data_IF_388968411424
#
_entry.id   IF_388968411424
#
_cell.length_a   1.000
_cell.length_b   1.000
_cell.length_c   1.000
_cell.angle_alpha   90.00
_cell.angle_beta   90.00
_cell.angle_gamma   90.00
#
_symmetry.space_group_name_H-M   'P 1'
#
loop_
_entity.id
_entity.type
_entity.pdbx_description
1 polymer ?
#
# COMPACT_ATOMS: atom_id res chain seq x y z
N UNK A 1 -36.38 57.13 5.47
CA UNK A 1 -37.24 57.62 6.91
C UNK A 1 -36.93 57.30 8.18
N UNK A 2 -36.25 57.61 9.51
CA UNK A 2 -35.84 57.36 10.80
C UNK A 2 -34.65 55.85 10.57
N UNK A 3 -33.19 56.40 10.92
CA UNK A 3 -32.90 56.98 11.99
C UNK A 3 -33.58 56.44 13.78
N UNK A 4 -32.68 56.12 14.43
CA UNK A 4 -32.63 55.72 15.49
C UNK A 4 -30.85 55.07 16.17
N UNK A 5 -30.02 56.06 16.37
CA UNK A 5 -28.60 55.77 17.41
C UNK A 5 -29.07 55.01 18.63
N UNK A 6 -28.51 54.54 19.37
CA UNK A 6 -28.15 54.11 20.34
C UNK A 6 -26.27 53.85 21.21
N UNK A 7 -25.70 54.61 20.91
CA UNK A 7 -24.36 54.71 21.25
C UNK A 7 -24.48 53.90 22.82
N UNK A 8 -23.82 52.56 23.00
CA UNK A 8 -23.65 52.08 24.42
C UNK A 8 -22.20 52.17 24.60
N UNK A 9 -21.50 52.58 25.44
CA UNK A 9 -20.37 53.25 26.14
C UNK A 9 -19.62 52.02 26.52
N UNK A 10 -18.89 51.19 25.95
CA UNK A 10 -18.65 49.97 26.42
C UNK A 10 -17.04 50.35 27.45
N UNK A 11 -16.82 50.33 28.95
CA UNK A 11 -15.58 50.50 29.46
C UNK A 11 -14.99 49.45 29.31
N UNK A 12 -13.47 49.69 28.75
CA UNK A 12 -12.55 49.28 28.23
C UNK A 12 -11.86 48.65 29.68
N UNK A 13 -11.62 47.79 30.68
CA UNK A 13 -11.39 47.47 31.76
C UNK A 13 -10.10 46.87 31.27
N UNK A 14 -8.67 47.39 31.42
CA UNK A 14 -7.47 46.69 30.99
C UNK A 14 -7.20 46.30 32.54
N UNK A 15 -7.64 45.12 32.42
CA UNK A 15 -6.90 43.72 33.67
C UNK A 15 -5.30 43.68 33.39
N UNK A 16 -4.11 44.52 34.01
CA UNK A 16 -3.02 44.05 33.73
C UNK A 16 -2.75 42.68 34.49
N UNK A 17 -3.05 41.64 33.72
CA UNK A 17 -2.83 40.12 33.91
C UNK A 17 -0.98 40.33 33.90
N UNK A 18 -0.38 40.30 35.16
CA UNK A 18 0.95 39.50 35.40
C UNK A 18 1.14 38.31 35.34
N UNK A 19 0.74 37.78 33.96
CA UNK A 19 0.65 36.53 33.86
C UNK A 19 2.68 36.28 34.32
N UNK A 20 2.36 35.39 35.58
CA UNK A 20 3.67 34.48 35.86
C UNK A 20 3.83 33.59 34.43
N UNK A 21 5.14 34.01 33.65
CA UNK A 21 5.73 33.47 32.82
C UNK A 21 6.38 32.50 34.11
N UNK A 22 5.72 31.33 34.45
CA UNK A 22 7.07 30.05 34.69
C UNK A 22 7.51 29.53 33.47
N UNK A 23 8.21 30.08 33.52
CA UNK A 23 9.81 29.75 32.50
C UNK A 23 9.71 27.89 32.82
N UNK A 24 8.65 27.22 32.29
CA UNK A 24 9.29 26.00 32.38
C UNK A 24 10.66 25.56 31.68
N UNK A 25 11.10 25.72 32.71
CA UNK A 25 12.54 25.04 32.88
C UNK A 25 12.37 23.52 31.83
N UNK A 26 12.82 23.53 30.60
CA UNK A 26 12.86 22.85 29.97
C UNK A 26 13.38 21.52 30.80
N UNK A 27 13.11 20.33 31.53
CA UNK A 27 13.37 19.17 31.97
C UNK A 27 14.06 18.59 31.23
N UNK A 28 15.32 18.95 30.84
CA UNK A 28 16.26 18.70 29.80
C UNK A 28 16.97 17.76 31.00
N UNK A 29 17.82 17.02 30.22
CA UNK A 29 18.07 15.36 30.26
C UNK A 29 17.43 14.37 31.57
N UNK A 30 17.33 13.10 30.77
CA UNK A 30 16.81 12.24 31.96
C UNK A 30 18.17 11.82 32.82
N UNK A 31 18.36 12.48 33.88
CA UNK A 31 19.92 12.30 33.94
C UNK A 31 20.14 10.59 34.86
N UNK A 32 20.83 9.69 34.54
CA UNK A 32 21.04 8.81 34.96
C UNK A 32 21.38 7.16 33.83
N UNK A 33 21.09 7.56 32.70
CA UNK A 33 20.39 6.87 31.40
C UNK A 33 21.88 7.21 30.80
N UNK A 34 22.13 5.51 30.26
CA UNK A 34 23.64 5.98 29.19
C UNK A 34 23.12 5.52 27.62
N UNK A 35 23.82 5.43 26.64
CA UNK A 35 23.86 5.05 25.04
C UNK A 35 23.60 3.81 25.52
N UNK A 36 23.74 2.58 26.16
CA UNK A 36 23.88 1.41 26.40
C UNK A 36 22.93 0.95 26.73
N UNK A 37 21.92 1.77 27.85
CA UNK A 37 20.86 1.77 28.13
C UNK A 37 19.53 1.37 26.86
N UNK A 38 20.20 2.53 26.60
CA UNK A 38 19.18 2.50 25.34
C UNK A 38 19.03 1.29 23.94
N UNK A 39 20.71 1.27 23.52
CA UNK A 39 20.78 -0.57 22.74
C UNK A 39 19.93 -1.45 23.11
N UNK A 40 20.17 -1.56 25.09
CA UNK A 40 19.59 -2.87 25.36
C UNK A 40 18.21 -2.82 25.18
N UNK A 41 17.66 -1.99 25.93
CA UNK A 41 16.09 -1.63 25.49
C UNK A 41 15.66 -1.67 24.32
N UNK A 42 16.26 -1.29 22.91
CA UNK A 42 16.02 -1.63 21.85
C UNK A 42 16.25 -2.97 21.04
N UNK A 43 17.33 -3.74 21.56
CA UNK A 43 17.74 -4.77 20.90
C UNK A 43 17.34 -6.03 22.06
N UNK A 44 16.32 -5.58 23.25
CA UNK A 44 15.39 -6.91 23.35
C UNK A 44 13.82 -6.89 23.41
N UNK A 45 13.55 -5.88 22.27
CA UNK A 45 12.44 -5.47 21.81
C UNK A 45 12.28 -6.66 20.43
N UNK A 46 11.11 -7.04 20.69
CA UNK A 46 10.82 -8.53 19.67
C UNK A 46 10.94 -8.39 18.32
N UNK A 47 11.17 -7.18 17.74
CA UNK A 47 11.58 -6.72 16.31
C UNK A 47 12.87 -6.88 16.04
N UNK A 48 13.82 -6.69 16.98
CA UNK A 48 15.44 -7.12 16.89
C UNK A 48 15.20 -7.98 17.43
N UNK A 49 15.28 -8.97 18.32
CA UNK A 49 16.02 -9.43 19.03
C UNK A 49 16.31 -11.00 18.82
N UNK A 50 15.48 -11.22 17.72
CA UNK A 50 15.91 -12.53 16.75
C UNK A 50 16.99 -12.49 15.51
N UNK A 51 16.44 -11.04 14.84
CA UNK A 51 17.61 -10.45 14.01
C UNK A 51 18.49 -10.62 14.62
N UNK A 52 18.81 -9.58 15.46
CA UNK A 52 20.04 -9.54 16.29
C UNK A 52 20.85 -11.14 16.23
N UNK A 53 20.79 -11.83 17.21
CA UNK A 53 20.98 -13.08 16.88
C UNK A 53 21.68 -13.51 16.40
N UNK A 54 21.05 -13.98 15.06
CA UNK A 54 21.62 -14.57 14.16
C UNK A 54 22.05 -13.28 13.70
N UNK A 55 22.75 -12.33 13.92
CA UNK A 55 23.93 -11.63 13.37
C UNK A 55 24.83 -11.43 14.24
N UNK A 56 25.97 -12.00 14.67
CA UNK A 56 27.02 -12.11 15.47
C UNK A 56 27.63 -10.74 15.04
N UNK A 57 28.22 -9.85 16.20
CA UNK A 57 29.27 -9.06 15.48
C UNK A 57 28.58 -7.55 15.41
N UNK A 58 27.13 -7.76 14.97
CA UNK A 58 26.38 -6.62 14.92
C UNK A 58 26.90 -5.26 15.98
N UNK A 59 26.96 -3.76 15.77
CA UNK A 59 27.27 -3.22 16.07
C UNK A 59 26.17 -2.05 16.04
N UNK A 60 26.02 -1.09 17.44
CA UNK A 60 25.29 -0.45 17.37
C UNK A 60 25.31 1.11 18.18
N UNK A 61 24.98 2.02 17.65
CA UNK A 61 25.15 3.64 18.77
C UNK A 61 23.56 3.83 18.90
N UNK A 62 23.63 5.18 19.90
CA UNK A 62 22.73 5.58 20.98
C UNK A 62 22.96 7.15 20.51
N UNK A 63 21.90 8.15 20.61
CA UNK A 63 21.77 9.31 21.33
C UNK A 63 20.53 9.67 21.46
N UNK A 64 20.60 10.66 22.73
CA UNK A 64 19.89 11.49 23.42
C UNK A 64 19.45 12.55 22.32
N UNK A 65 18.03 12.33 22.33
CA UNK A 65 17.59 13.25 21.11
C UNK A 65 17.23 14.75 21.61
N UNK A 66 17.29 15.15 22.99
CA UNK A 66 16.82 16.24 24.00
C UNK A 66 15.97 16.92 23.42
N UNK A 67 15.06 16.06 23.16
CA UNK A 67 13.65 16.62 22.48
C UNK A 67 12.48 16.73 24.00
N UNK A 68 11.33 17.37 23.88
CA UNK A 68 10.83 17.33 25.20
C UNK A 68 10.47 15.91 25.82
N UNK A 69 9.95 15.18 24.74
CA UNK A 69 9.43 13.94 25.44
C UNK A 69 10.74 12.79 25.80
N UNK A 70 11.92 13.25 25.83
CA UNK A 70 13.43 12.19 26.16
C UNK A 70 13.10 11.26 25.55
N UNK A 71 13.21 11.21 24.26
CA UNK A 71 13.58 10.21 23.35
C UNK A 71 14.57 9.59 22.87
N UNK A 72 15.73 8.19 23.33
CA UNK A 72 16.71 8.21 22.44
C UNK A 72 16.59 7.47 20.72
N UNK A 73 17.32 7.93 20.23
CA UNK A 73 17.56 7.26 19.02
C UNK A 73 18.65 5.85 18.76
N UNK A 74 18.19 4.87 18.02
CA UNK A 74 19.11 3.70 18.27
C UNK A 74 19.14 3.15 17.06
N UNK A 75 20.52 2.98 16.67
CA UNK A 75 20.62 2.66 15.06
C UNK A 75 21.70 0.84 15.26
N UNK A 76 21.38 -0.12 14.52
CA UNK A 76 21.93 -1.27 14.57
C UNK A 76 22.81 -1.29 12.96
N UNK A 77 23.84 -1.56 13.30
CA UNK A 77 24.79 -2.28 11.59
C UNK A 77 25.70 -3.41 12.02
N UNK A 78 25.48 -4.10 11.02
CA UNK A 78 26.02 -5.55 10.84
C UNK A 78 27.79 -5.12 10.49
N UNK A 79 28.35 -6.47 10.49
CA UNK A 79 29.86 -6.28 10.49
C UNK A 79 30.61 -5.81 9.20
N UNK A 80 29.82 -5.29 8.26
CA UNK A 80 30.28 -4.65 6.66
C UNK A 80 29.82 -3.66 6.85
N UNK A 81 28.97 -2.71 8.16
CA UNK A 81 28.79 -2.00 8.11
C UNK A 81 27.25 -1.02 7.74
N UNK A 82 26.64 -2.13 7.08
CA UNK A 82 25.23 -2.28 6.17
C UNK A 82 24.36 -1.96 7.59
N UNK A 83 23.40 -1.40 7.40
CA UNK A 83 21.90 -0.92 8.22
C UNK A 83 21.49 -2.15 8.36
N UNK A 84 21.01 -2.33 10.10
CA UNK A 84 19.93 -3.67 10.30
C UNK A 84 18.83 -2.74 10.82
N UNK A 85 18.69 -1.65 10.91
CA UNK A 85 17.66 -1.12 11.45
C UNK A 85 17.95 -0.40 12.47
N UNK A 86 16.54 0.39 13.13
CA UNK A 86 16.89 1.90 13.84
C UNK A 86 15.44 1.71 15.04
N UNK A 87 15.48 2.02 15.88
CA UNK A 87 14.47 2.19 17.45
C UNK A 87 14.52 3.86 17.74
N UNK A 88 13.24 4.02 17.80
CA UNK A 88 13.02 5.74 18.97
C UNK A 88 11.88 5.01 19.86
N UNK A 89 13.20 5.23 21.17
CA UNK A 89 12.43 4.68 22.67
C UNK A 89 12.53 6.07 23.87
N UNK A 90 12.17 5.48 24.92
CA UNK A 90 11.94 6.05 25.99
C UNK A 90 12.32 5.31 27.18
N UNK A 91 13.92 5.41 27.67
CA UNK A 91 14.26 4.60 29.14
C UNK A 91 13.27 4.84 30.32
N UNK A 92 13.49 5.73 30.39
CA UNK A 92 12.25 6.46 31.32
C UNK A 92 10.95 6.22 31.69
N UNK A 93 10.45 5.61 30.36
CA UNK A 93 8.79 4.77 30.28
C UNK A 93 9.51 3.06 29.75
N UNK A 94 10.65 2.94 29.71
CA UNK A 94 10.85 1.59 28.92
C UNK A 94 10.31 1.08 27.99
N UNK A 95 9.79 1.69 27.16
CA UNK A 95 9.05 1.91 26.05
C UNK A 95 9.78 2.45 24.34
N UNK A 96 9.70 1.12 23.46
CA UNK A 96 9.96 1.18 22.10
C UNK A 96 8.33 1.95 21.44
N UNK A 97 8.75 3.43 20.68
CA UNK A 97 7.83 4.03 20.04
C UNK A 97 7.53 3.97 18.72
N UNK A 98 8.71 3.84 18.06
CA UNK A 98 8.89 3.70 16.41
C UNK A 98 9.95 2.66 16.36
N UNK A 99 10.42 1.54 15.16
CA UNK A 99 10.93 1.14 14.78
C UNK A 99 11.00 1.22 13.13
N UNK A 100 12.19 0.29 12.75
CA UNK A 100 12.20 -0.36 11.24
C UNK A 100 13.85 -1.45 11.32
N UNK A 101 13.01 -2.52 10.56
CA UNK A 101 14.36 -2.91 10.44
C UNK A 101 14.62 -3.72 8.87
N UNK A 102 15.50 -3.64 9.09
CA UNK A 102 16.13 -3.80 7.77
C UNK A 102 17.19 -5.58 6.98
N UNK A 103 16.81 -6.08 8.53
CA UNK A 103 17.82 -7.54 8.38
C UNK A 103 16.71 -8.71 7.58
N UNK A 104 16.65 -8.24 6.78
CA UNK A 104 16.33 -9.71 5.33
C UNK A 104 16.67 -11.26 6.32
N UNK A 105 15.99 -12.48 6.13
CA UNK A 105 16.25 -13.75 6.39
C UNK A 105 17.47 -13.94 5.80
N UNK A 106 18.33 -14.91 6.92
CA UNK A 106 19.07 -15.59 6.20
C UNK A 106 19.65 -16.65 5.14
N UNK A 107 20.11 -17.04 4.33
CA UNK A 107 19.70 -17.93 3.05
C UNK A 107 19.45 -19.47 4.01
N UNK A 108 19.63 -20.06 4.98
CA UNK A 108 19.43 -21.23 5.39
C UNK A 108 17.19 -20.62 6.30
N UNK A 109 17.30 -19.57 6.65
CA UNK A 109 16.18 -19.30 6.89
C UNK A 109 15.27 -19.33 6.38
N UNK A 110 15.96 -18.10 4.99
CA UNK A 110 15.11 -17.95 3.88
C UNK A 110 14.45 -19.81 3.11
N UNK A 111 15.18 -20.45 2.74
CA UNK A 111 14.89 -21.51 2.32
C UNK A 111 13.92 -22.41 3.36
N UNK A 112 13.85 -22.65 4.50
CA UNK A 112 13.43 -22.95 6.08
C UNK A 112 11.87 -22.46 5.92
N UNK A 113 12.09 -21.39 5.31
CA UNK A 113 10.69 -20.68 5.21
C UNK A 113 9.76 -20.49 4.31
N UNK A 114 10.46 -20.97 2.80
CA UNK A 114 10.33 -21.28 2.08
C UNK A 114 9.34 -22.87 2.17
N UNK A 115 10.03 -23.52 1.91
CA UNK A 115 9.60 -24.99 2.42
C UNK A 115 8.30 -25.12 3.58
N UNK A 116 8.44 -24.63 4.67
CA UNK A 116 7.21 -24.42 5.33
C UNK A 116 6.43 -23.56 4.92
N UNK A 117 6.24 -22.48 4.06
CA UNK A 117 5.10 -21.89 3.50
C UNK A 117 4.87 -22.23 1.98
N UNK A 118 5.57 -23.07 1.93
CA UNK A 118 5.10 -24.24 0.27
C UNK A 118 4.84 -25.29 0.61
N UNK A 119 4.84 -25.85 1.88
CA UNK A 119 3.91 -27.07 2.43
C UNK A 119 2.58 -26.59 3.21
N UNK A 120 2.54 -25.13 3.48
CA UNK A 120 1.14 -24.67 3.77
C UNK A 120 0.44 -24.44 2.52
N UNK A 121 0.87 -23.68 1.43
CA UNK A 121 0.00 -23.44 0.63
C UNK A 121 -0.57 -25.01 -0.14
N UNK A 122 0.26 -25.52 -0.58
CA UNK A 122 0.05 -26.71 -0.94
C UNK A 122 -1.08 -27.49 -0.17
N UNK A 123 -1.43 -27.25 1.27
CA UNK A 123 -2.83 -27.84 2.16
C UNK A 123 -3.59 -26.76 1.56
N UNK A 124 -3.84 -25.64 1.19
CA UNK A 124 -4.89 -24.45 1.43
C UNK A 124 -5.84 -24.62 -0.01
N UNK A 125 -6.96 -25.31 -0.06
CA UNK A 125 -7.85 -25.17 -1.00
C UNK A 125 -7.89 -24.13 -2.09
N UNK A 126 -8.33 -22.84 -1.49
CA UNK A 126 -7.92 -21.81 -1.86
C UNK A 126 -7.10 -21.59 -3.26
N UNK A 127 -5.90 -22.03 -2.86
CA UNK A 127 -4.81 -22.23 -3.42
C UNK A 127 -4.61 -23.24 -4.48
N UNK A 128 -4.95 -23.95 -3.92
CA UNK A 128 -4.77 -25.29 -4.71
C UNK A 128 -5.63 -25.38 -5.90
N UNK A 129 -7.08 -24.65 -5.98
CA UNK A 129 -8.12 -24.53 -7.05
C UNK A 129 -7.30 -23.40 -7.79
N UNK A 130 -6.47 -22.63 -7.87
CA UNK A 130 -6.15 -21.73 -8.37
C UNK A 130 -4.68 -22.30 -9.00
N UNK A 131 -3.87 -23.14 -8.47
CA UNK A 131 -2.86 -23.65 -9.05
C UNK A 131 -2.64 -24.92 -9.39
N UNK A 132 -2.49 -25.81 -10.46
CA UNK A 132 -2.47 -26.85 -10.73
C UNK A 132 -1.41 -27.50 -10.74
N UNK A 133 -0.08 -27.33 -10.21
CA UNK A 133 1.07 -28.02 -9.66
C UNK A 133 2.23 -26.83 -8.85
N UNK A 134 1.66 -26.77 -7.97
CA UNK A 134 2.37 -25.60 -6.84
C UNK A 134 3.65 -26.20 -6.32
N UNK A 135 3.91 -27.72 -6.79
CA UNK A 135 4.78 -28.37 -6.40
C UNK A 135 6.16 -28.22 -7.10
N UNK A 136 5.71 -27.75 -8.32
CA UNK A 136 7.08 -27.63 -9.42
C UNK A 136 7.17 -25.77 -9.41
N UNK A 137 6.19 -25.01 -8.94
CA UNK A 137 6.44 -23.49 -9.57
C UNK A 137 7.62 -23.40 -8.46
N UNK A 138 8.30 -22.26 -9.43
CA UNK A 138 8.68 -21.13 -8.13
C UNK A 138 8.47 -20.35 -7.23
N UNK A 139 8.48 -20.13 -6.58
CA UNK A 139 8.19 -19.33 -5.00
C UNK A 139 9.42 -18.61 -4.23
N UNK A 140 9.18 -17.34 -4.36
CA UNK A 140 9.80 -16.48 -3.77
C UNK A 140 8.83 -15.92 -2.38
N UNK A 141 9.42 -16.14 -0.91
CA UNK A 141 8.78 -15.89 -0.13
C UNK A 141 9.51 -14.07 0.65
N UNK A 142 8.83 -13.41 1.41
CA UNK A 142 9.32 -12.01 1.36
C UNK A 142 8.20 -11.93 3.04
N UNK A 143 9.09 -10.96 3.95
CA UNK A 143 8.45 -10.92 4.78
C UNK A 143 8.06 -9.19 5.30
N UNK A 144 6.39 -8.78 4.76
CA UNK A 144 5.92 -7.38 5.44
C UNK A 144 6.19 -7.09 6.95
N UNK A 145 7.24 -6.28 7.09
CA UNK A 145 7.43 -5.91 8.04
C UNK A 145 6.23 -4.92 8.76
N UNK A 146 5.74 -4.33 8.40
CA UNK A 146 4.85 -3.27 8.29
C UNK A 146 3.44 -3.79 8.55
N UNK A 147 2.84 -4.97 7.77
CA UNK A 147 2.16 -5.41 7.92
C UNK A 147 1.74 -6.84 8.86
N UNK A 148 3.00 -7.43 9.59
CA UNK A 148 3.29 -8.39 9.64
C UNK A 148 2.78 -9.98 9.12
N UNK A 149 3.05 -9.76 8.05
CA UNK A 149 2.82 -10.69 7.06
C UNK A 149 3.84 -11.73 6.28
N UNK A 150 3.70 -12.57 6.11
CA UNK A 150 4.57 -13.77 5.27
C UNK A 150 3.79 -13.40 3.64
N UNK A 151 4.79 -12.76 2.99
CA UNK A 151 4.25 -12.85 1.22
C UNK A 151 4.99 -13.77 0.71
N UNK A 152 4.13 -14.65 -0.25
CA UNK A 152 4.78 -15.69 -1.40
C UNK A 152 4.06 -15.21 -2.73
N UNK A 153 5.19 -14.95 -3.34
CA UNK A 153 4.84 -15.00 -5.04
C UNK A 153 4.94 -16.00 -5.73
N UNK A 154 4.02 -16.59 -6.43
CA UNK A 154 4.07 -18.11 -7.12
C UNK A 154 4.05 -17.38 -8.44
N UNK A 155 5.12 -17.68 -9.20
CA UNK A 155 5.34 -17.49 -10.40
C UNK A 155 4.75 -19.08 -11.79
N UNK A 156 3.92 -17.88 -12.14
CA UNK A 156 3.27 -18.61 -12.92
C UNK A 156 3.09 -18.24 -14.33
N UNK A 157 3.89 -17.67 -14.78
CA UNK A 157 3.66 -16.71 -15.99
C UNK A 157 2.99 -15.30 -15.93
N UNK A 158 2.31 -15.64 -16.94
CA UNK A 158 0.97 -14.33 -17.38
C UNK A 158 0.04 -13.94 -15.57
N UNK A 159 -0.23 -15.63 -14.87
CA UNK A 159 -1.06 -15.70 -13.97
C UNK A 159 -0.47 -15.93 -12.79
N UNK A 160 0.70 -15.15 -12.56
CA UNK A 160 1.63 -15.36 -11.16
C UNK A 160 0.48 -14.56 -10.27
N UNK A 161 0.59 -15.21 -8.91
CA UNK A 161 -0.04 -14.98 -7.86
C UNK A 161 0.77 -14.51 -6.74
N UNK A 162 0.67 -13.79 -6.08
CA UNK A 162 0.70 -13.02 -4.45
C UNK A 162 0.05 -13.14 -3.11
N UNK A 163 0.38 -14.33 -2.57
CA UNK A 163 -0.15 -14.90 -1.70
C UNK A 163 0.18 -14.22 -0.37
N UNK A 164 -0.57 -13.67 0.13
CA UNK A 164 -0.28 -13.24 2.05
C UNK A 164 -0.51 -14.25 3.21
N UNK A 165 0.12 -14.33 4.15
CA UNK A 165 -0.12 -15.39 5.26
C UNK A 165 0.14 -14.52 6.72
N UNK A 166 -0.54 -15.17 7.34
CA UNK A 166 -0.26 -14.41 8.68
C UNK A 166 -0.37 -15.37 9.72
N UNK A 167 0.50 -15.31 11.03
CA UNK A 167 0.47 -16.17 11.87
C UNK A 167 -0.06 -15.59 13.13
N UNK A 168 -1.15 -16.61 13.74
CA UNK A 168 -1.87 -16.02 14.53
C UNK A 168 -1.20 -16.64 15.83
N UNK A 169 0.28 -16.71 16.41
CA UNK A 169 1.29 -16.36 17.61
C UNK A 169 1.11 -15.41 18.19
N UNK A 170 0.68 -13.94 17.48
CA UNK A 170 1.10 -13.21 17.90
C UNK A 170 2.73 -12.91 18.10
N UNK A 171 3.95 -13.55 17.16
CA UNK A 171 4.92 -13.20 17.51
C UNK A 171 5.36 -13.08 15.63
N UNK A 172 6.10 -11.64 15.40
CA UNK A 172 6.82 -11.60 13.89
C UNK A 172 7.69 -12.88 13.59
N UNK A 173 7.51 -12.99 12.65
CA UNK A 173 8.19 -13.91 11.23
C UNK A 173 8.09 -15.26 11.93
N UNK A 174 6.85 -15.36 13.13
CA UNK A 174 6.28 -16.60 13.21
C UNK A 174 5.71 -17.72 11.92
N UNK A 175 6.42 -19.05 11.96
CA UNK A 175 5.67 -19.96 10.61
C UNK A 175 4.84 -20.56 11.81
N UNK A 176 4.46 -19.96 12.73
CA UNK A 176 3.25 -21.07 13.58
C UNK A 176 1.76 -20.71 13.62
N UNK A 177 0.79 -21.92 13.13
CA UNK A 177 -0.23 -20.82 12.92
C UNK A 177 -0.75 -20.07 11.77
N UNK A 178 -0.23 -20.98 10.74
CA UNK A 178 -0.68 -19.96 9.65
C UNK A 178 -1.84 -19.92 9.12
N UNK A 179 -2.54 -18.85 8.32
CA UNK A 179 -3.72 -18.44 7.92
C UNK A 179 -3.10 -17.60 6.83
N UNK A 180 -4.40 -18.32 5.71
CA UNK A 180 -4.66 -17.56 4.25
C UNK A 180 -5.00 -16.01 4.70
N UNK A 181 -4.56 -14.82 4.54
CA UNK A 181 -5.10 -13.65 4.83
C UNK A 181 -5.51 -13.24 3.55
N UNK A 182 -4.40 -13.68 2.43
CA UNK A 182 -5.41 -12.97 0.71
C UNK A 182 -4.60 -13.22 -0.32
N UNK A 183 -5.31 -13.83 -1.68
CA UNK A 183 -4.48 -13.89 -2.36
C UNK A 183 -4.88 -12.44 -3.48
N UNK A 184 -3.51 -12.27 -4.35
CA UNK A 184 -3.59 -11.19 -4.70
C UNK A 184 -3.15 -11.48 -6.86
N UNK A 185 -3.81 -11.11 -7.42
CA UNK A 185 -3.34 -11.23 -8.70
C UNK A 185 -2.76 -10.03 -9.90
N UNK A 186 -1.65 -10.24 -9.47
CA UNK A 186 -0.89 -9.00 -9.79
C UNK A 186 -0.98 -8.79 -11.08
N UNK A 187 -1.17 -9.83 -11.98
CA UNK A 187 -1.17 -9.24 -13.49
C UNK A 187 -2.74 -8.81 -14.02
N UNK A 188 -3.54 -8.65 -13.37
CA UNK A 188 -4.69 -7.96 -13.59
C UNK A 188 -4.74 -6.21 -13.85
N UNK A 189 -5.04 -5.80 -14.95
CA UNK A 189 -5.44 -4.73 -14.97
C UNK A 189 -5.73 -3.92 -14.30
N UNK A 190 -5.38 -2.55 -14.18
CA UNK A 190 -6.45 -1.83 -13.28
C UNK A 190 -7.79 -1.64 -14.17
N UNK A 191 -8.75 -1.36 -13.40
CA UNK A 191 -9.69 -0.97 -13.75
C UNK A 191 -9.94 0.14 -15.30
N UNK A 192 -9.17 1.12 -15.49
CA UNK A 192 -9.43 2.47 -16.03
C UNK A 192 -8.26 1.36 -17.30
N UNK A 193 -7.25 0.50 -16.75
CA UNK A 193 -7.02 -0.48 -18.61
C UNK A 193 -7.78 -1.14 -18.86
N UNK A 194 -8.41 -1.49 -18.51
CA UNK A 194 -9.66 -2.88 -18.38
C UNK A 194 -10.58 -1.83 -19.17
N UNK A 195 -11.34 -0.71 -18.56
CA UNK A 195 -12.41 -0.07 -19.19
C UNK A 195 -11.89 0.41 -20.23
N UNK A 196 -10.71 1.03 -20.38
CA UNK A 196 -10.31 1.89 -21.75
C UNK A 196 -9.75 0.42 -23.08
N UNK A 197 -9.89 -0.83 -22.34
CA UNK A 197 -9.27 -1.40 -23.09
C UNK A 197 -11.05 -2.46 -23.73
N UNK A 198 -12.19 -1.90 -23.19
CA UNK A 198 -13.25 -2.45 -23.26
C UNK A 198 -13.90 -1.41 -24.39
N UNK A 199 -14.09 -0.18 -24.19
CA UNK A 199 -14.17 0.56 -24.68
C UNK A 199 -13.40 1.01 -26.35
N UNK A 200 -12.25 0.73 -26.36
CA UNK A 200 -11.27 0.25 -27.90
C UNK A 200 -12.33 -0.40 -28.60
N UNK A 201 -12.48 -1.51 -27.52
CA UNK A 201 -13.02 -3.22 -28.26
C UNK A 201 -14.50 -2.26 -29.19
N UNK A 202 -15.28 -2.64 -28.03
CA UNK A 202 -16.46 -1.67 -28.82
C UNK A 202 -16.43 -0.77 -29.79
N UNK A 203 -15.54 0.35 -29.50
CA UNK A 203 -15.74 1.23 -30.67
C UNK A 203 -15.04 0.31 -32.18
N UNK A 204 -14.63 -0.35 -31.72
CA UNK A 204 -13.86 -1.24 -33.00
C UNK A 204 -15.04 -1.91 -33.46
N UNK A 205 -15.74 -2.70 -32.94
CA UNK A 205 -17.02 -3.32 -33.14
C UNK A 205 -18.14 -2.37 -33.52
N UNK A 206 -18.35 -1.40 -33.42
CA UNK A 206 -18.96 -0.46 -34.26
C UNK A 206 -18.58 0.50 -35.53
N UNK A 207 -17.12 0.42 -35.66
CA UNK A 207 -16.78 1.02 -36.70
C UNK A 207 -16.81 -0.33 -37.85
N UNK A 208 -16.35 -1.80 -37.29
CA UNK A 208 -16.83 -2.70 -38.51
C UNK A 208 -18.28 -2.51 -39.04
N UNK A 209 -18.86 -2.18 -38.84
CA UNK A 209 -20.62 -1.65 -39.57
C UNK A 209 -20.11 -0.61 -40.78
N UNK A 210 -20.60 -1.06 -41.87
CA UNK A 210 -20.13 -0.72 -43.31
C UNK A 210 -20.97 0.93 -43.23
N UNK A 211 -21.75 1.04 -42.37
CA UNK A 211 -22.54 2.75 -42.62
C UNK A 211 -21.91 3.06 -41.76
N UNK A 212 -21.34 2.50 -40.77
CA UNK A 212 -20.75 3.66 -39.18
C UNK A 212 -19.54 3.92 -40.12
N UNK A 213 -18.45 3.00 -40.56
CA UNK A 213 -17.52 3.20 -41.23
C UNK A 213 -17.70 4.27 -42.67
N UNK A 214 -18.58 4.18 -43.11
CA UNK A 214 -18.68 4.88 -44.47
C UNK A 214 -18.77 5.92 -44.24
N UNK A 215 -20.20 6.38 -42.87
CA UNK A 215 -19.80 7.98 -42.21
C UNK A 215 -19.02 8.87 -41.77
N UNK A 216 -17.95 8.03 -41.04
CA UNK A 216 -16.21 8.75 -40.47
C UNK A 216 -15.68 8.68 -41.41
N UNK A 217 -15.37 7.65 -42.58
CA UNK A 217 -14.09 7.90 -43.89
C UNK A 217 -13.75 9.38 -44.21
N UNK A 218 -14.68 9.82 -44.46
CA UNK A 218 -14.82 11.40 -45.37
C UNK A 218 -14.34 12.18 -44.14
N UNK A 219 -14.31 12.05 -42.79
CA UNK A 219 -13.66 12.90 -41.78
C UNK A 219 -12.47 12.60 -41.15
N UNK A 220 -11.76 13.62 -41.72
CA UNK A 220 -10.13 13.40 -40.40
C UNK A 220 -10.47 13.78 -39.10
N UNK A 221 -9.76 13.26 -38.29
CA UNK A 221 -9.73 13.52 -36.99
C UNK A 221 -10.98 13.52 -36.38
N UNK A 222 -11.40 12.58 -36.08
CA UNK A 222 -12.74 12.31 -35.47
C UNK A 222 -12.49 11.27 -34.20
N UNK A 223 -13.33 11.40 -33.44
CA UNK A 223 -12.95 11.06 -32.11
C UNK A 223 -14.22 9.91 -31.62
N UNK A 224 -13.91 9.06 -30.96
CA UNK A 224 -14.62 8.60 -30.16
C UNK A 224 -14.93 7.91 -28.61
N UNK A 225 -15.86 8.13 -28.04
CA UNK A 225 -16.14 7.76 -27.00
C UNK A 225 -17.12 6.86 -26.18
N UNK A 226 -17.11 6.31 -25.30
CA UNK A 226 -18.00 5.20 -24.90
C UNK A 226 -18.50 5.06 -23.32
N UNK A 227 -19.39 4.66 -23.48
CA UNK A 227 -19.76 4.23 -21.69
C UNK A 227 -20.80 3.06 -21.65
N UNK A 228 -20.72 2.17 -20.90
CA UNK A 228 -21.42 1.07 -20.81
C UNK A 228 -22.54 1.27 -19.60
N UNK A 229 -23.93 0.39 -19.92
CA UNK A 229 -24.82 0.91 -19.15
C UNK A 229 -24.87 -0.42 -18.02
N UNK A 230 -25.88 -0.38 -17.29
CA UNK A 230 -26.29 -1.72 -16.24
C UNK A 230 -26.35 -3.12 -17.23
N UNK A 231 -26.54 -2.92 -18.37
CA UNK A 231 -26.70 -4.64 -19.22
C UNK A 231 -25.42 -4.99 -19.86
N UNK A 232 -24.57 -3.89 -19.46
CA UNK A 232 -23.15 -4.07 -20.29
C UNK A 232 -22.68 -3.85 -21.78
N UNK A 233 -24.21 -2.82 -21.95
CA UNK A 233 -24.10 -2.55 -23.27
C UNK A 233 -23.39 -1.36 -23.62
N UNK A 234 -22.59 -0.79 -24.64
CA UNK A 234 -21.90 0.02 -24.28
C UNK A 234 -22.54 1.27 -25.45
N UNK A 235 -22.53 2.43 -25.14
CA UNK A 235 -22.81 2.97 -25.63
C UNK A 235 -21.99 4.46 -26.32
N UNK A 236 -21.99 4.09 -27.65
CA UNK A 236 -20.65 4.81 -28.15
C UNK A 236 -21.36 6.62 -29.09
N UNK A 237 -19.96 7.34 -28.88
CA UNK A 237 -20.60 8.77 -29.86
C UNK A 237 -19.17 8.60 -30.55
N UNK A 238 -19.13 9.18 -31.82
CA UNK A 238 -18.23 9.33 -32.82
C UNK A 238 -18.58 10.84 -32.88
N UNK A 239 -17.66 11.65 -32.89
CA UNK A 239 -17.43 12.90 -32.98
C UNK A 239 -16.74 13.85 -34.04
N UNK A 240 -17.23 14.81 -34.41
CA UNK A 240 -15.21 15.86 -35.01
C UNK A 240 -16.08 17.04 -34.43
N UNK A 241 -14.99 17.46 -33.40
CA UNK A 241 -15.35 18.25 -32.27
C UNK A 241 -16.51 18.47 -31.95
N UNK A 242 -17.70 19.10 -32.02
CA UNK A 242 -19.16 19.71 -31.16
C UNK A 242 -19.90 18.40 -32.16
N UNK A 243 -19.27 18.05 -33.42
CA UNK A 243 -20.89 17.28 -34.24
C UNK A 243 -20.65 15.72 -33.64
N UNK A 244 -21.78 15.19 -33.69
CA UNK A 244 -22.10 13.68 -33.68
C UNK A 244 -22.24 12.83 -35.33
N UNK A 245 -21.06 12.70 -35.48
CA UNK A 245 -20.88 11.75 -36.95
C UNK A 245 -22.18 10.46 -36.78
N UNK A 246 -22.27 9.90 -35.49
CA UNK A 246 -22.86 8.80 -35.47
C UNK A 246 -22.82 7.92 -33.86
N UNK A 247 -23.71 7.12 -33.44
CA UNK A 247 -23.89 6.18 -32.28
C UNK A 247 -24.68 4.88 -32.74
N UNK A 248 -23.89 4.75 -31.63
CA UNK A 248 -24.14 2.81 -31.75
C UNK A 248 -24.45 2.25 -30.55
N UNK A 249 -25.18 1.26 -29.97
CA UNK A 249 -24.89 0.63 -28.77
C UNK A 249 -24.35 -1.13 -29.16
N UNK A 250 -23.23 -1.58 -28.11
CA UNK A 250 -22.42 -2.42 -28.47
C UNK A 250 -22.28 -3.77 -27.51
N UNK A 251 -22.99 -4.25 -27.78
CA UNK A 251 -21.96 -5.92 -26.96
C UNK A 251 -21.16 -5.88 -26.75
N UNK A 252 -20.01 -6.17 -26.10
CA UNK A 252 -18.50 -6.55 -26.21
C UNK A 252 -18.74 -8.14 -26.43
N UNK A 253 -19.26 -8.62 -25.45
CA UNK A 253 -19.39 -10.40 -25.36
C UNK A 253 -19.78 -10.81 -26.56
N UNK A 254 -21.14 -10.54 -26.99
CA UNK A 254 -21.31 -11.37 -28.38
C UNK A 254 -21.15 -10.91 -29.72
N UNK A 255 -20.21 -9.53 -29.79
CA UNK A 255 -19.25 -8.97 -30.19
C UNK A 255 -20.25 -8.35 -31.36
N UNK A 256 -21.77 -7.82 -30.83
CA UNK A 256 -22.80 -7.53 -31.86
C UNK A 256 -23.21 -5.89 -31.49
N UNK A 257 -23.68 -5.12 -32.61
CA UNK A 257 -24.06 -4.08 -32.78
C UNK A 257 -25.58 -4.28 -32.69
N UNK A 258 -26.15 -3.55 -31.38
CA UNK A 258 -27.86 -3.73 -31.59
C UNK A 258 -28.40 -2.92 -32.25
N UNK A 259 -27.86 -1.69 -32.02
CA UNK A 259 -28.38 -0.24 -32.85
C UNK A 259 -27.31 0.64 -33.01
N UNK A 260 -27.65 1.50 -34.04
CA UNK A 260 -26.83 2.61 -34.32
C UNK A 260 -27.63 3.60 -34.92
N UNK A 261 -27.36 4.81 -35.00
CA UNK A 261 -27.72 6.40 -35.73
C UNK A 261 -26.87 6.75 -36.43
N UNK A 262 -27.34 7.58 -37.43
CA UNK A 262 -26.28 8.13 -38.17
C UNK A 262 -26.38 9.75 -37.95
N UNK A 263 -25.36 10.89 -37.76
CA UNK A 263 -25.21 12.05 -38.06
C UNK A 263 -25.53 12.76 -39.07
N UNK A 264 -26.25 13.84 -39.13
CA UNK A 264 -27.17 14.75 -40.86
C UNK A 264 -25.56 15.67 -40.35
#
# INVERSE_FOLDING_TARGET
MQKFLKAGMLAVLVVLSMGLTSALSPSHAQSGYTPQDAIDLAAAHAAFVDGLAARPGWTAAAYDSKNSYGIWHVQFWDTDGEDLGWADLSLERSKVYSWEVYMGLTEEQSSSTEETIRAFLLNSPDVVDLVENLGDADLYVDYDYWNERWGAYIELGPDSLYVTLRSTSGRSLSLENLQLDRIYFSELPSYDEWFSAQEAQAISIAFQQPEINAALRDYSGWAATGEPDENGVWHLTFTLGEQTLATAAVMVETQQVLEFTLGG
#
